data_IF_673158363699
#
_entry.id   IF_673158363699
#
_cell.length_a   1.000
_cell.length_b   1.000
_cell.length_c   1.000
_cell.angle_alpha   90.00
_cell.angle_beta   90.00
_cell.angle_gamma   90.00
#
_symmetry.space_group_name_H-M   'P 1'
#
loop_
_entity.id
_entity.type
_entity.pdbx_description
1 polymer ?
#
# COMPACT_ATOMS: atom_id res chain seq x y z
N UNK A 1 -3.75 3.09 4.87
CA UNK A 1 -4.90 3.65 4.81
C UNK A 1 -4.11 5.06 4.91
N UNK A 2 -3.89 6.01 5.76
CA UNK A 2 -3.36 7.40 5.72
C UNK A 2 -2.39 7.13 4.78
N UNK A 3 -1.26 6.53 4.68
CA UNK A 3 -0.28 6.72 4.11
C UNK A 3 -0.45 5.82 2.61
N UNK A 4 -0.83 5.35 2.46
CA UNK A 4 -1.46 4.66 0.77
C UNK A 4 -2.33 5.78 0.12
N UNK A 5 -3.35 6.89 0.86
CA UNK A 5 -4.22 7.79 0.44
C UNK A 5 -2.94 8.96 0.44
N UNK A 6 -2.06 8.95 0.86
CA UNK A 6 -1.31 10.55 0.54
C UNK A 6 -0.83 10.25 -1.16
N UNK A 7 -0.30 9.20 -0.58
CA UNK A 7 0.79 8.60 -1.99
C UNK A 7 0.18 8.59 -3.54
N UNK A 8 -1.59 7.92 -3.39
CA UNK A 8 -2.33 7.96 -4.51
C UNK A 8 -2.87 9.63 -5.24
N UNK A 9 -3.33 10.23 -3.64
CA UNK A 9 -3.24 11.69 -3.78
C UNK A 9 -2.45 12.22 -4.92
N UNK A 10 -0.96 11.98 -4.64
CA UNK A 10 0.16 12.50 -5.32
C UNK A 10 0.33 12.02 -6.46
N UNK A 11 -0.91 11.63 -7.04
CA UNK A 11 -0.64 11.06 -8.48
C UNK A 11 -0.28 9.36 -8.61
N UNK A 12 0.49 8.46 -7.52
CA UNK A 12 0.77 7.16 -7.85
C UNK A 12 -0.13 6.58 -8.39
N UNK A 13 0.53 5.46 -9.53
CA UNK A 13 -0.19 4.50 -10.28
C UNK A 13 -0.09 2.98 -9.90
N UNK A 14 0.93 2.85 -8.96
CA UNK A 14 0.95 1.40 -8.01
C UNK A 14 1.78 1.68 -6.87
N UNK A 15 1.70 0.93 -6.18
CA UNK A 15 2.68 0.75 -4.72
C UNK A 15 2.80 -0.75 -4.29
N UNK A 16 4.18 -0.64 -3.80
CA UNK A 16 4.44 -1.92 -3.34
C UNK A 16 4.56 -1.88 -1.71
N UNK A 17 3.95 -2.76 -0.89
CA UNK A 17 4.49 -2.91 0.44
C UNK A 17 4.87 -4.71 0.86
N UNK A 18 5.58 -4.45 2.07
CA UNK A 18 6.25 -6.11 2.54
C UNK A 18 4.66 -6.59 2.71
N UNK A 19 3.47 -6.03 3.69
CA UNK A 19 2.63 -6.75 4.09
C UNK A 19 2.76 -7.56 5.63
N UNK A 20 1.68 -8.16 6.42
CA UNK A 20 2.25 -9.05 7.59
C UNK A 20 1.55 -7.78 8.51
N UNK A 21 0.91 -7.05 7.96
CA UNK A 21 -0.22 -6.23 9.23
C UNK A 21 -1.75 -6.98 9.10
N UNK A 22 -2.12 -7.09 9.90
CA UNK A 22 -3.55 -7.28 10.78
C UNK A 22 -4.68 -6.66 10.01
N UNK A 23 -3.99 -5.45 9.33
CA UNK A 23 -4.86 -4.47 8.82
C UNK A 23 -4.34 -4.51 7.14
N UNK A 24 -3.83 -5.00 6.56
CA UNK A 24 -3.72 -4.82 5.49
C UNK A 24 -4.62 -5.06 4.45
N UNK A 25 -6.08 -5.95 5.28
CA UNK A 25 -6.81 -5.76 4.12
C UNK A 25 -7.91 -4.40 3.89
N UNK A 26 -7.71 -3.50 5.13
CA UNK A 26 -8.32 -2.30 5.16
C UNK A 26 -7.24 -1.12 4.28
N UNK A 27 -6.19 -1.92 3.67
CA UNK A 27 -4.97 -0.97 2.68
C UNK A 27 -5.12 -1.49 1.15
N UNK A 28 -5.68 -3.02 1.15
CA UNK A 28 -6.11 -3.34 -0.08
C UNK A 28 -7.18 -2.89 -0.22
N UNK A 29 -8.28 -2.86 0.19
CA UNK A 29 -9.79 -2.11 -0.15
C UNK A 29 -9.55 -0.70 -0.67
N UNK A 30 -8.62 0.02 0.45
CA UNK A 30 -8.49 1.50 -0.21
C UNK A 30 -7.87 1.37 -1.75
N UNK A 31 -6.73 0.58 -1.73
CA UNK A 31 -6.11 0.40 -3.04
C UNK A 31 -6.92 0.05 -4.34
N UNK A 32 -8.20 -0.80 -3.96
CA UNK A 32 -9.02 -1.39 -4.92
C UNK A 32 -10.19 -0.13 -5.27
N UNK A 33 -10.57 0.74 -4.25
CA UNK A 33 -11.62 1.41 -4.08
C UNK A 33 -10.57 3.00 -5.31
N UNK A 34 -9.39 2.74 -4.79
CA UNK A 34 -8.52 4.43 -5.88
C UNK A 34 -8.29 3.52 -7.34
N UNK A 35 -8.57 2.23 -7.57
CA UNK A 35 -8.10 1.61 -8.86
C UNK A 35 -6.42 1.68 -8.79
N UNK A 36 -5.55 1.46 -7.92
CA UNK A 36 -4.08 1.41 -7.70
C UNK A 36 -3.61 0.13 -7.67
N UNK A 37 -2.67 -0.32 -8.36
CA UNK A 37 -2.37 -1.52 -8.08
C UNK A 37 -1.45 -1.92 -7.03
N UNK A 38 -1.64 -2.65 -6.76
CA UNK A 38 -0.94 -3.10 -4.95
C UNK A 38 -0.19 -4.32 -5.15
N UNK A 39 0.87 -4.15 -4.84
CA UNK A 39 1.89 -5.81 -4.86
C UNK A 39 2.62 -5.78 -3.31
N UNK A 40 2.40 -6.86 -3.05
CA UNK A 40 3.08 -7.54 -2.13
C UNK A 40 4.77 -8.05 -2.04
N UNK A 41 5.28 -7.68 -1.46
CA UNK A 41 6.68 -8.08 -1.18
C UNK A 41 7.41 -9.16 -0.45
N UNK A 42 6.63 -9.47 0.56
CA UNK A 42 6.83 -10.12 1.89
C UNK A 42 7.80 -9.60 2.65
N UNK A 43 9.03 -8.87 2.33
CA UNK A 43 10.47 -8.69 2.55
C UNK A 43 10.29 -6.95 3.34
N UNK A 44 10.59 -6.61 4.54
CA UNK A 44 10.97 -5.28 5.03
C UNK A 44 12.62 -5.15 4.89
N UNK A 45 12.45 -3.99 4.31
CA UNK A 45 14.19 -3.47 4.19
C UNK A 45 14.42 -2.19 5.12
N UNK A 46 14.42 -2.65 6.65
CA UNK A 46 14.54 -1.45 7.37
C UNK A 46 15.74 -1.35 7.43
N UNK A 47 16.59 0.03 7.32
CA UNK A 47 17.18 0.51 7.99
C UNK A 47 17.91 1.52 8.88
N UNK A 48 18.41 1.73 9.93
CA UNK A 48 18.86 2.83 10.72
C UNK A 48 19.82 4.03 10.26
#
# INVERSE_FOLDING_TARGET
RDGLDVVVDAGATCVAQPGGSMRDQEVIDAANERGVAMVFTGVRHFRH
#
